data_IF_725996154331
#
_entry.id   IF_725996154331
#
_cell.length_a   1.000
_cell.length_b   1.000
_cell.length_c   1.000
_cell.angle_alpha   90.00
_cell.angle_beta   90.00
_cell.angle_gamma   90.00
#
_symmetry.space_group_name_H-M   'P 1'
#
loop_
_entity.id
_entity.type
_entity.pdbx_description
1 polymer ?
#
# COMPACT_ATOMS: atom_id res chain seq x y z
N UNK A 1 9.15 -17.07 -5.93
CA UNK A 1 9.23 -15.19 -5.18
C UNK A 1 8.44 -16.32 -3.91
N UNK A 2 8.51 -16.31 -2.67
CA UNK A 2 7.65 -16.52 -1.58
C UNK A 2 6.87 -15.37 -1.57
N UNK A 3 5.56 -15.45 -0.67
CA UNK A 3 4.07 -14.72 -0.32
C UNK A 3 5.10 -12.96 0.26
N UNK A 4 5.91 -13.67 0.95
CA UNK A 4 6.92 -12.65 1.56
C UNK A 4 7.32 -11.71 0.79
N UNK A 5 8.34 -12.53 -0.03
CA UNK A 5 9.32 -11.92 -1.40
C UNK A 5 7.91 -10.36 -2.03
N UNK A 6 7.17 -11.46 -2.53
CA UNK A 6 6.28 -10.39 -3.69
C UNK A 6 5.25 -9.49 -2.76
N UNK A 7 4.83 -9.23 -1.33
CA UNK A 7 4.77 -8.47 -0.65
C UNK A 7 5.92 -7.48 -0.04
N UNK A 8 7.39 -7.96 -0.11
CA UNK A 8 8.00 -7.09 0.11
C UNK A 8 8.12 -5.98 -1.60
N UNK A 9 8.60 -6.89 -2.76
CA UNK A 9 8.37 -6.27 -4.10
C UNK A 9 7.28 -5.47 -3.84
N UNK A 10 6.31 -5.20 -3.97
CA UNK A 10 5.13 -4.40 -3.54
C UNK A 10 4.80 -3.33 -2.35
N UNK A 11 5.59 -3.81 -1.78
CA UNK A 11 5.76 -2.55 -0.55
C UNK A 11 6.78 -1.47 -1.09
N UNK A 12 7.99 -2.11 -1.70
CA UNK A 12 9.33 -0.90 -3.02
C UNK A 12 8.38 -0.06 -3.44
N UNK A 13 7.63 -1.04 -4.39
CA UNK A 13 6.86 -0.20 -5.57
C UNK A 13 6.17 0.99 -4.95
N UNK A 14 5.44 0.63 -3.88
CA UNK A 14 4.27 1.75 -3.17
C UNK A 14 4.95 2.90 -2.39
N UNK A 15 6.56 2.38 -2.22
CA UNK A 15 7.23 3.05 -1.18
C UNK A 15 7.63 4.55 -2.45
N UNK A 16 8.33 3.90 -3.33
CA UNK A 16 8.56 4.71 -4.62
C UNK A 16 7.74 5.64 -5.15
N UNK A 17 6.05 5.16 -5.10
CA UNK A 17 5.18 5.97 -5.57
C UNK A 17 4.67 7.07 -4.61
N UNK A 18 4.58 6.45 -3.33
CA UNK A 18 4.43 7.80 -2.19
C UNK A 18 5.63 8.68 -1.95
N UNK A 19 6.60 8.34 -2.07
CA UNK A 19 8.02 9.65 -2.51
C UNK A 19 8.06 10.32 -3.70
N UNK A 20 7.14 10.13 -4.82
CA UNK A 20 6.68 10.74 -5.89
C UNK A 20 5.80 11.64 -5.73
N UNK A 21 4.54 10.72 -4.79
CA UNK A 21 3.63 11.84 -4.56
C UNK A 21 4.12 13.12 -3.86
N UNK A 22 4.92 12.56 -2.75
CA UNK A 22 5.11 13.50 -1.72
C UNK A 22 6.20 15.01 -2.17
N UNK A 23 6.84 14.03 -3.24
CA UNK A 23 8.20 15.36 -3.94
C UNK A 23 6.86 15.94 -4.41
N UNK A 24 6.13 15.72 -5.48
CA UNK A 24 5.13 16.71 -6.32
C UNK A 24 4.23 17.49 -5.30
N UNK A 25 3.85 17.05 -4.34
CA UNK A 25 2.67 18.26 -3.11
C UNK A 25 4.00 18.77 -2.29
N UNK A 26 5.29 18.81 -2.40
CA UNK A 26 5.99 19.57 -2.19
C UNK A 26 6.18 20.90 -3.07
N UNK A 27 6.19 20.80 -4.14
CA UNK A 27 6.19 21.60 -5.28
C UNK A 27 5.13 22.62 -5.25
N UNK A 28 3.40 22.02 -4.82
CA UNK A 28 2.37 22.92 -4.47
C UNK A 28 2.86 23.34 -3.12
N UNK A 29 3.61 22.86 -2.17
CA UNK A 29 3.61 23.53 -0.95
C UNK A 29 3.32 22.91 0.47
N UNK A 30 2.84 21.72 0.25
CA UNK A 30 2.20 20.93 1.36
C UNK A 30 3.68 19.25 1.62
N UNK A 31 3.47 20.22 3.05
CA UNK A 31 4.96 19.32 3.47
C UNK A 31 4.17 18.11 3.89
N UNK A 32 5.13 16.74 4.28
CA UNK A 32 4.56 15.49 4.51
C UNK A 32 5.90 14.84 4.82
N UNK A 33 6.42 15.23 6.16
CA UNK A 33 7.55 14.78 6.81
C UNK A 33 7.09 13.04 6.97
N UNK A 34 6.68 12.45 7.27
CA UNK A 34 6.32 11.59 8.04
C UNK A 34 5.11 10.61 7.25
N UNK A 35 5.35 9.25 6.22
CA UNK A 35 4.49 8.88 5.70
C UNK A 35 4.29 7.34 6.36
N UNK A 36 2.74 7.08 7.02
CA UNK A 36 2.48 5.72 7.03
C UNK A 36 2.44 4.96 5.96
N UNK A 37 2.99 3.30 5.92
CA UNK A 37 2.48 2.45 5.11
C UNK A 37 2.68 1.18 5.74
N UNK A 38 1.11 0.39 5.44
CA UNK A 38 0.52 -0.44 6.19
C UNK A 38 0.98 -1.76 4.98
N UNK A 39 1.63 -2.45 5.59
CA UNK A 39 1.46 -4.06 5.18
C UNK A 39 0.88 -5.31 5.88
N UNK A 40 0.74 -6.73 5.31
CA UNK A 40 0.23 -7.20 6.76
C UNK A 40 0.77 -8.68 6.58
N UNK A 41 1.95 -8.34 6.01
CA UNK A 41 3.48 -9.69 6.18
C UNK A 41 4.20 -8.97 7.34
N UNK A 42 4.44 -9.42 8.20
CA UNK A 42 5.26 -9.58 9.31
C UNK A 42 6.69 -9.68 8.90
N UNK A 43 6.61 -10.46 7.79
CA UNK A 43 7.96 -10.68 7.36
C UNK A 43 8.45 -9.92 6.51
N UNK A 44 7.61 -9.42 5.39
CA UNK A 44 8.41 -8.34 4.48
C UNK A 44 8.53 -7.03 5.31
N UNK A 45 8.13 -6.79 6.33
CA UNK A 45 8.24 -5.59 7.45
C UNK A 45 9.45 -6.03 7.81
N UNK A 46 9.74 -7.31 8.43
CA UNK A 46 11.13 -7.18 9.13
C UNK A 46 12.28 -7.51 8.24
N UNK A 47 12.31 -7.90 6.78
CA UNK A 47 12.96 -7.93 5.94
C UNK A 47 13.42 -6.55 5.29
N UNK A 48 12.04 -5.35 5.59
CA UNK A 48 12.98 -4.24 5.40
C UNK A 48 13.58 -3.45 5.74
N UNK A 49 12.93 -4.23 7.34
CA UNK A 49 14.18 -3.50 8.61
C UNK A 49 14.91 -3.81 8.83
N UNK A 50 15.61 -5.12 8.73
CA UNK A 50 16.57 -5.85 9.19
C UNK A 50 16.44 -6.94 8.33
N UNK A 51 18.20 -7.41 7.26
CA UNK A 51 18.89 -8.24 6.56
C UNK A 51 18.93 -9.52 7.24
N UNK A 52 17.79 -9.95 6.41
CA UNK A 52 17.96 -11.58 6.62
C UNK A 52 18.72 -12.24 5.56
N UNK A 53 20.36 -12.40 6.21
CA UNK A 53 21.19 -12.66 5.53
C UNK A 53 20.98 -14.02 4.57
N UNK A 54 20.45 -13.92 3.49
CA UNK A 54 20.20 -15.10 2.48
C UNK A 54 20.39 -14.45 1.11
N UNK A 55 21.30 -15.52 0.56
CA UNK A 55 21.91 -15.16 -0.61
C UNK A 55 20.69 -14.80 -2.03
N UNK A 56 20.13 -13.42 -1.72
CA UNK A 56 19.22 -13.04 -2.82
C UNK A 56 19.76 -12.28 -4.21
N UNK A 57 18.87 -12.85 -5.41
CA UNK A 57 19.23 -11.40 -6.63
C UNK A 57 19.42 -10.24 -6.15
N UNK A 58 20.23 -9.84 -7.31
CA UNK A 58 21.36 -8.36 -7.06
C UNK A 58 19.36 -7.48 -6.91
N UNK A 59 18.73 -7.94 -7.94
CA UNK A 59 17.54 -6.30 -7.86
C UNK A 59 16.83 -6.84 -6.39
N UNK A 60 16.72 -7.71 -5.68
CA UNK A 60 16.42 -8.24 -4.32
C UNK A 60 16.70 -6.80 -3.47
N UNK A 61 18.24 -6.77 -3.89
CA UNK A 61 18.94 -5.92 -2.83
C UNK A 61 18.88 -4.30 -2.80
N UNK A 62 18.51 -3.89 -4.16
CA UNK A 62 18.75 -2.69 -4.46
C UNK A 62 17.02 -2.35 -3.98
N UNK A 63 15.95 -3.17 -3.57
CA UNK A 63 14.91 -2.54 -3.22
C UNK A 63 15.10 -2.95 -1.90
N UNK A 64 15.92 -3.40 -1.32
CA UNK A 64 16.10 -3.33 0.27
C UNK A 64 17.20 -2.03 0.42
N UNK A 65 18.03 -1.64 0.25
CA UNK A 65 18.75 -0.32 0.16
C UNK A 65 17.90 0.56 0.65
N UNK A 66 16.45 0.51 -0.93
CA UNK A 66 15.85 1.43 -1.08
C UNK A 66 14.89 2.13 0.29
N UNK A 67 14.49 0.99 0.67
CA UNK A 67 12.58 0.56 1.39
C UNK A 67 13.51 1.05 3.03
N UNK A 68 14.84 0.63 3.21
CA UNK A 68 15.63 0.70 4.42
C UNK A 68 15.98 2.19 4.59
N UNK A 69 16.89 2.62 3.82
CA UNK A 69 17.09 4.37 4.08
C UNK A 69 15.73 5.19 3.98
N UNK A 70 14.62 5.05 3.69
CA UNK A 70 13.80 5.47 3.79
C UNK A 70 13.14 6.09 5.30
N UNK A 71 13.15 4.14 5.56
CA UNK A 71 12.51 4.07 7.32
C UNK A 71 14.06 4.52 7.91
N UNK A 72 15.00 4.56 7.72
CA UNK A 72 16.08 5.14 8.61
C UNK A 72 16.29 6.78 8.57
N UNK A 73 15.56 7.51 7.57
CA UNK A 73 15.97 8.71 7.41
C UNK A 73 14.17 9.27 7.95
N UNK A 74 13.36 8.53 8.57
CA UNK A 74 12.18 8.98 8.79
C UNK A 74 11.01 9.47 7.60
N UNK A 75 11.27 9.11 6.47
CA UNK A 75 10.37 9.76 5.63
C UNK A 75 9.31 8.64 5.67
N UNK A 76 9.59 7.19 5.56
CA UNK A 76 8.29 5.94 5.53
C UNK A 76 8.09 5.53 7.04
N UNK A 77 6.92 5.55 7.82
CA UNK A 77 6.65 4.58 8.58
C UNK A 77 6.00 3.42 7.74
N UNK A 78 6.78 2.35 8.81
CA UNK A 78 6.09 0.75 8.08
C UNK A 78 4.97 0.14 9.13
N UNK A 79 4.27 0.12 9.04
CA UNK A 79 3.09 -0.41 10.35
C UNK A 79 2.81 -1.83 10.25
N UNK A 80 2.36 -2.70 11.08
CA UNK A 80 1.61 -3.94 10.48
C UNK A 80 0.11 -3.86 10.57
N UNK A 81 -0.65 -4.35 9.72
CA UNK A 81 -1.94 -4.31 9.40
C UNK A 81 -2.58 -5.84 9.43
N UNK A 82 -3.43 -6.17 10.12
CA UNK A 82 -4.13 -7.66 10.02
C UNK A 82 -4.48 -8.09 8.55
N UNK A 83 -4.34 -8.73 7.77
CA UNK A 83 -4.79 -9.34 6.37
C UNK A 83 -6.10 -9.16 6.38
N UNK A 84 -7.21 -9.15 7.17
CA UNK A 84 -8.94 -8.57 7.25
C UNK A 84 -8.88 -6.98 7.97
N UNK A 85 -7.54 -6.52 7.35
CA UNK A 85 -8.07 -4.69 7.54
C UNK A 85 -7.44 -4.44 6.50
N UNK A 86 -6.59 -5.22 5.27
CA UNK A 86 -5.47 -4.60 4.39
C UNK A 86 -6.64 -4.21 3.32
N UNK A 87 -6.61 -2.95 3.15
CA UNK A 87 -7.54 -2.25 2.27
C UNK A 87 -6.79 -2.65 0.46
N UNK A 88 -5.34 -2.89 0.69
CA UNK A 88 -4.67 -2.74 -0.53
C UNK A 88 -5.14 -4.55 -1.44
N UNK A 89 -5.79 -5.54 -0.21
CA UNK A 89 -5.99 -6.75 -0.93
C UNK A 89 -6.91 -6.59 -1.76
N UNK A 90 -8.27 -5.66 -2.17
CA UNK A 90 -9.18 -5.11 -2.62
C UNK A 90 -8.82 -5.47 -3.83
N UNK A 91 -7.05 -4.60 -4.59
CA UNK A 91 -7.08 -4.26 -5.64
C UNK A 91 -5.89 -5.71 -5.93
N UNK A 92 -5.75 -6.69 -5.07
CA UNK A 92 -4.18 -7.45 -5.33
C UNK A 92 -5.02 -8.95 -5.30
N UNK A 93 -5.77 -9.32 -4.87
CA UNK A 93 -6.02 -10.16 -4.67
C UNK A 93 -7.82 -10.85 -4.82
N UNK A 94 -8.26 -12.32 -5.39
CA UNK A 94 -9.17 -12.71 -5.58
C UNK A 94 -10.17 -13.13 -4.67
N UNK A 95 -11.17 -11.71 -3.83
CA UNK A 95 -11.51 -12.30 -2.84
C UNK A 95 -13.28 -12.94 -3.34
N UNK A 96 -13.44 -13.92 -1.96
CA UNK A 96 -15.11 -14.26 -1.53
C UNK A 96 -16.01 -12.49 -1.73
N UNK A 97 -17.12 -12.91 -2.13
CA UNK A 97 -17.91 -11.93 -2.35
C UNK A 97 -18.02 -11.34 -1.14
N UNK A 98 -18.94 -11.36 0.12
CA UNK A 98 -18.55 -11.32 1.40
C UNK A 98 -17.05 -10.29 2.19
N UNK A 99 -16.79 -10.79 1.80
CA UNK A 99 -14.50 -10.12 2.26
C UNK A 99 -14.78 -9.00 1.61
N UNK A 100 -14.94 -8.82 0.07
CA UNK A 100 -14.99 -7.65 -1.04
C UNK A 100 -15.96 -6.90 -1.05
N UNK A 101 -16.91 -7.17 -0.42
CA UNK A 101 -17.74 -6.15 -0.32
C UNK A 101 -17.40 -5.32 1.02
N UNK A 102 -16.93 -5.84 1.98
CA UNK A 102 -16.73 -5.41 3.56
C UNK A 102 -15.67 -4.46 2.75
N UNK A 103 -14.80 -4.68 2.27
CA UNK A 103 -13.37 -3.65 2.22
C UNK A 103 -13.95 -2.34 1.15
N UNK A 104 -15.00 -3.11 0.26
CA UNK A 104 -15.62 -1.99 -0.50
C UNK A 104 -15.88 -1.08 0.26
N UNK A 105 -16.64 -1.50 1.55
CA UNK A 105 -17.02 -0.43 2.25
C UNK A 105 -16.46 0.36 3.17
N UNK A 106 -15.45 -0.60 3.84
CA UNK A 106 -14.13 0.00 4.25
C UNK A 106 -13.37 1.45 3.68
N UNK A 107 -13.31 1.16 2.56
CA UNK A 107 -12.50 1.86 1.69
C UNK A 107 -13.56 3.73 1.77
N UNK A 108 -14.62 3.37 2.01
CA UNK A 108 -15.71 4.33 2.06
C UNK A 108 -16.25 4.25 0.52
N UNK A 109 -16.10 3.49 -0.43
CA UNK A 109 -16.52 3.49 -2.04
C UNK A 109 -18.35 2.84 -1.72
N UNK A 110 -19.27 3.54 -2.07
CA UNK A 110 -20.31 3.20 -2.46
C UNK A 110 -20.83 2.15 -3.17
N UNK A 111 -21.40 0.88 -3.10
CA UNK A 111 -21.93 0.42 -4.37
C UNK A 111 -23.51 0.96 -4.84
N UNK A 112 -23.49 1.50 -5.40
CA UNK A 112 -24.66 2.14 -6.45
C UNK A 112 -25.88 1.13 -6.64
N UNK A 113 -26.35 1.43 -6.89
CA UNK A 113 -27.53 0.29 -7.47
C UNK A 113 -28.10 1.49 -9.04
N UNK A 114 -28.19 0.78 -9.58
CA UNK A 114 -28.72 1.64 -11.19
C UNK A 114 -29.79 2.31 -10.49
N UNK A 115 -30.77 2.45 -9.72
CA UNK A 115 -31.38 3.14 -9.72
C UNK A 115 -30.92 4.57 -8.78
N UNK A 116 -30.16 4.40 -7.60
CA UNK A 116 -29.43 5.57 -6.76
C UNK A 116 -28.32 6.46 -8.15
N UNK A 117 -27.43 5.15 -9.49
CA UNK A 117 -26.70 5.79 -10.04
C UNK A 117 -27.46 6.78 -11.27
N UNK A 118 -28.73 6.23 -11.64
CA UNK A 118 -30.11 7.41 -12.51
C UNK A 118 -30.52 8.24 -11.76
N UNK A 119 -30.96 8.42 -10.32
CA UNK A 119 -31.18 9.22 -9.33
C UNK A 119 -29.95 10.50 -9.26
N UNK A 120 -28.84 10.17 -9.20
CA UNK A 120 -27.52 11.38 -9.10
C UNK A 120 -27.37 11.69 -10.53
N UNK A 121 -27.46 10.70 -11.58
CA UNK A 121 -27.35 11.61 -12.92
C UNK A 121 -28.19 12.87 -13.33
N UNK A 122 -30.01 12.42 -12.80
CA UNK A 122 -30.67 13.57 -12.80
C UNK A 122 -30.34 14.48 -11.76
N UNK A 123 -29.61 14.23 -11.26
CA UNK A 123 -29.81 15.82 -9.88
C UNK A 123 -28.56 16.71 -10.87
N UNK A 124 -27.83 16.24 -11.27
CA UNK A 124 -26.63 17.37 -12.16
C UNK A 124 -27.28 17.56 -13.85
N UNK A 125 -28.57 17.41 -13.94
CA UNK A 125 -28.79 17.90 -14.85
C UNK A 125 -30.32 18.99 -15.05
#
# INVERSE_FOLDING_TARGET
>A
MSSAEAEYVSLSACCAQVLWMRTQLTDYGFYFDKIPMYCDSKAAITISCNPVQHSRTKHINVRYHFIKENVEKGIVELFFVGTEYQLADLFTKALPVERFQYLVRRLGMRCLTLAELKALANEFA
#
